data_IF_402518777647
#
_entry.id   IF_402518777647
#
_cell.length_a   1.000
_cell.length_b   1.000
_cell.length_c   1.000
_cell.angle_alpha   90.00
_cell.angle_beta   90.00
_cell.angle_gamma   90.00
#
_symmetry.space_group_name_H-M   'P 1'
#
loop_
_entity.id
_entity.type
_entity.pdbx_description
1 polymer ?
#
# COMPACT_ATOMS: atom_id res chain seq x y z
N UNK A 1 16.04 11.76 -19.99
CA UNK A 1 15.42 13.29 -20.27
C UNK A 1 14.42 13.57 -19.26
N UNK A 2 14.24 14.68 -18.68
CA UNK A 2 12.97 14.73 -17.61
C UNK A 2 12.42 15.71 -18.14
N UNK A 3 11.02 15.47 -17.80
CA UNK A 3 9.66 15.75 -18.14
C UNK A 3 9.46 17.13 -16.80
N UNK A 4 9.36 18.64 -16.64
CA UNK A 4 8.95 18.90 -15.45
C UNK A 4 7.69 19.36 -16.18
N UNK A 5 7.32 19.12 -14.74
CA UNK A 5 4.92 19.47 -14.66
C UNK A 5 5.41 20.20 -13.46
N UNK A 6 4.33 21.19 -13.47
CA UNK A 6 3.51 21.42 -12.32
C UNK A 6 2.63 20.77 -11.62
N UNK A 7 3.25 19.60 -10.80
CA UNK A 7 2.55 18.46 -10.45
C UNK A 7 1.87 18.20 -8.88
N UNK A 8 1.19 19.99 -7.84
CA UNK A 8 0.98 19.36 -6.99
C UNK A 8 -0.43 18.70 -6.95
N UNK A 9 -1.10 19.10 -8.17
CA UNK A 9 -2.62 17.98 -8.00
C UNK A 9 -2.74 17.37 -8.71
N UNK A 10 -1.30 16.54 -8.72
CA UNK A 10 -1.42 15.00 -9.46
C UNK A 10 -1.92 13.85 -9.18
N UNK A 11 -1.75 13.80 -7.80
CA UNK A 11 -2.97 12.97 -7.40
C UNK A 11 -4.39 13.26 -7.55
N UNK A 12 -4.86 14.82 -7.21
CA UNK A 12 -6.36 14.69 -7.25
C UNK A 12 -7.17 14.68 -8.47
N UNK A 13 -6.12 15.26 -9.89
CA UNK A 13 -6.18 14.80 -11.50
C UNK A 13 -6.81 13.42 -11.36
N UNK A 14 -5.74 12.22 -11.12
CA UNK A 14 -5.44 10.87 -11.23
C UNK A 14 -7.00 10.40 -10.39
N UNK A 15 -7.09 10.78 -9.19
CA UNK A 15 -7.78 10.09 -8.35
C UNK A 15 -9.60 10.74 -8.86
N UNK A 16 -9.78 11.78 -9.71
CA UNK A 16 -10.87 12.25 -10.01
C UNK A 16 -11.66 11.70 -11.20
N UNK A 17 -10.12 11.04 -12.36
CA UNK A 17 -10.96 10.28 -13.63
C UNK A 17 -10.75 8.52 -13.30
N UNK A 18 -10.24 8.42 -11.90
CA UNK A 18 -10.40 6.90 -11.48
C UNK A 18 -12.16 7.27 -10.69
N UNK A 19 -12.65 8.00 -10.14
CA UNK A 19 -13.80 8.19 -9.24
C UNK A 19 -14.90 8.34 -10.44
N UNK A 20 -14.68 9.26 -11.23
CA UNK A 20 -15.63 9.67 -12.49
C UNK A 20 -15.77 7.90 -13.08
N UNK A 21 -14.98 7.09 -13.15
CA UNK A 21 -14.84 5.59 -14.10
C UNK A 21 -15.44 4.42 -13.09
N UNK A 22 -15.22 4.65 -12.07
CA UNK A 22 -16.13 3.61 -10.93
C UNK A 22 -17.19 4.09 -9.79
N UNK A 23 -18.15 2.80 -10.12
CA UNK A 23 -19.30 3.80 -9.09
C UNK A 23 -19.26 3.40 -7.55
N UNK A 24 -18.30 2.19 -6.73
CA UNK A 24 -18.35 1.60 -5.93
C UNK A 24 -16.64 1.95 -5.20
N UNK A 25 -16.76 2.64 -4.35
CA UNK A 25 -15.00 2.92 -3.74
C UNK A 25 -15.49 2.93 -1.93
N UNK A 26 -14.38 2.06 -1.44
CA UNK A 26 -14.79 1.75 -0.02
C UNK A 26 -13.05 2.74 0.41
N UNK A 27 -13.51 3.71 1.26
CA UNK A 27 -12.64 4.49 1.74
C UNK A 27 -12.68 4.77 3.40
N UNK A 28 -11.67 4.82 3.98
CA UNK A 28 -11.20 4.26 5.55
C UNK A 28 -11.44 2.48 6.03
N UNK A 29 -11.52 2.04 4.70
CA UNK A 29 -11.36 0.43 4.93
C UNK A 29 -10.04 0.04 5.24
N UNK A 30 -9.23 -0.21 6.54
CA UNK A 30 -7.67 -1.12 6.12
C UNK A 30 -8.37 -2.75 5.98
N UNK A 31 -7.68 -3.02 4.78
CA UNK A 31 -7.50 -4.63 4.13
C UNK A 31 -6.33 -5.07 5.18
N UNK A 32 -7.07 -6.37 5.34
CA UNK A 32 -6.15 -7.00 6.48
C UNK A 32 -5.73 -8.56 6.33
N UNK A 33 -6.58 -9.40 5.87
CA UNK A 33 -5.94 -10.67 5.37
C UNK A 33 -6.71 -11.06 4.19
N UNK A 34 -6.12 -12.05 2.79
CA UNK A 34 -6.66 -12.42 2.00
C UNK A 34 -7.58 -13.81 2.59
N UNK A 35 -8.69 -14.08 1.44
CA UNK A 35 -8.94 -15.16 1.48
C UNK A 35 -9.16 -16.05 0.49
N UNK A 36 -8.55 -17.66 0.81
CA UNK A 36 -8.41 -18.40 -0.46
C UNK A 36 -9.47 -19.16 -0.75
N UNK A 37 -9.98 -19.50 -2.02
CA UNK A 37 -10.81 -20.33 -1.91
C UNK A 37 -10.80 -22.04 -1.21
N UNK A 38 -12.10 -22.34 -0.75
CA UNK A 38 -12.08 -23.66 0.48
C UNK A 38 -11.71 -24.58 -0.29
N UNK A 39 -11.82 -25.03 -1.64
CA UNK A 39 -11.37 -26.19 -2.65
C UNK A 39 -10.38 -25.96 -3.14
N UNK A 40 -9.61 -24.64 -3.11
CA UNK A 40 -8.37 -24.38 -4.49
C UNK A 40 -7.43 -23.51 -3.49
N UNK A 41 -6.54 -24.14 -2.35
CA UNK A 41 -5.85 -23.18 -1.05
C UNK A 41 -5.11 -22.36 -2.25
N UNK A 42 -4.43 -22.23 -3.63
CA UNK A 42 -4.15 -21.76 -4.67
C UNK A 42 -4.69 -20.83 -4.97
N UNK A 43 -5.92 -20.45 -5.02
CA UNK A 43 -7.10 -19.75 -5.89
C UNK A 43 -7.57 -18.33 -4.74
N UNK A 44 -7.54 -17.11 -4.81
CA UNK A 44 -8.13 -16.08 -3.90
C UNK A 44 -9.47 -16.00 -4.10
N UNK A 45 -10.09 -16.06 -3.15
CA UNK A 45 -11.42 -15.75 -3.11
C UNK A 45 -11.96 -14.43 -2.54
N UNK A 46 -10.94 -13.41 -1.93
CA UNK A 46 -11.65 -12.41 -1.57
C UNK A 46 -10.71 -11.96 -0.46
N UNK A 47 -10.89 -10.61 0.30
CA UNK A 47 -9.94 -10.43 0.71
C UNK A 47 -11.57 -9.87 2.42
N UNK A 48 -10.26 -9.84 3.40
CA UNK A 48 -11.23 -9.18 4.82
C UNK A 48 -10.65 -7.89 4.89
N UNK A 49 -10.82 -7.06 5.76
CA UNK A 49 -11.05 -5.77 6.08
C UNK A 49 -11.55 -5.23 6.95
N UNK A 50 -11.44 -3.81 7.70
CA UNK A 50 -12.05 -3.47 9.23
C UNK A 50 -11.89 -1.63 8.63
N UNK A 51 -13.15 -1.22 9.26
CA UNK A 51 -13.19 0.41 8.60
C UNK A 51 -12.74 0.83 9.87
N UNK A 52 -11.59 1.81 9.83
CA UNK A 52 -11.05 2.61 10.74
C UNK A 52 -12.16 3.67 11.42
N UNK A 53 -13.06 3.94 11.22
CA UNK A 53 -14.16 4.57 12.08
C UNK A 53 -15.16 4.02 12.24
N UNK A 54 -15.80 3.13 11.87
CA UNK A 54 -17.39 2.45 12.64
C UNK A 54 -16.48 1.05 13.32
N UNK A 55 -16.85 0.49 13.59
CA UNK A 55 -16.86 -0.50 14.18
C UNK A 55 -17.70 -2.09 13.47
N UNK A 56 -17.17 -2.39 11.93
CA UNK A 56 -17.33 -2.84 10.79
C UNK A 56 -16.37 -3.43 10.62
N UNK A 57 -16.56 -5.03 10.56
CA UNK A 57 -15.58 -6.28 9.60
C UNK A 57 -16.21 -6.39 8.27
N UNK A 58 -15.95 -6.05 7.29
CA UNK A 58 -15.98 -5.87 5.98
C UNK A 58 -15.16 -6.93 5.13
N UNK A 59 -16.23 -8.23 4.54
CA UNK A 59 -15.78 -9.44 3.74
C UNK A 59 -16.20 -8.88 2.23
N UNK A 60 -15.09 -8.86 1.09
CA UNK A 60 -15.10 -8.53 -0.14
C UNK A 60 -14.88 -10.10 -0.60
N UNK A 61 -15.58 -10.71 -1.56
CA UNK A 61 -15.64 -11.80 -2.15
C UNK A 61 -15.03 -11.26 -3.46
N UNK A 62 -14.30 -11.83 -4.16
CA UNK A 62 -14.05 -11.23 -5.07
C UNK A 62 -13.59 -12.68 -6.40
N UNK A 63 -13.50 -12.71 -7.67
CA UNK A 63 -12.91 -13.66 -8.49
C UNK A 63 -11.70 -13.09 -8.93
N UNK A 64 -11.25 -12.09 -8.50
CA UNK A 64 -9.62 -11.57 -9.14
C UNK A 64 -9.31 -10.28 -8.12
N UNK A 65 -8.07 -10.00 -7.40
CA UNK A 65 -7.91 -9.35 -6.55
C UNK A 65 -6.76 -8.58 -7.16
N UNK A 66 -6.16 -7.61 -7.00
CA UNK A 66 -5.29 -6.78 -7.70
C UNK A 66 -4.65 -5.99 -6.26
N UNK A 67 -3.26 -6.69 -5.59
CA UNK A 67 -3.08 -5.32 -4.58
C UNK A 67 -2.09 -4.23 -5.00
N UNK A 68 -2.63 -3.31 -3.96
CA UNK A 68 -1.86 -2.01 -5.02
C UNK A 68 -1.28 -0.83 -3.41
N UNK A 69 -1.51 -1.88 -2.40
CA UNK A 69 -1.25 -1.26 -1.24
C UNK A 69 0.45 -0.43 -0.94
N UNK A 70 0.64 -0.46 -2.07
CA UNK A 70 2.13 0.15 -2.07
C UNK A 70 3.55 -0.73 -1.54
N UNK A 71 4.74 -0.06 -1.00
CA UNK A 71 6.04 -0.65 -1.02
C UNK A 71 5.94 -0.92 0.82
N UNK A 72 7.03 -0.57 1.78
CA UNK A 72 7.37 -0.75 2.80
C UNK A 72 8.11 0.04 3.25
N UNK A 73 8.16 0.77 4.34
CA UNK A 73 9.27 1.64 5.01
C UNK A 73 8.63 1.88 6.51
N UNK A 74 9.16 2.15 7.33
CA UNK A 74 9.45 2.15 8.79
C UNK A 74 9.67 0.56 8.98
N UNK A 75 10.67 0.07 8.47
CA UNK A 75 11.15 -1.30 8.87
C UNK A 75 12.49 -0.73 9.29
N UNK A 76 13.45 -0.25 8.64
CA UNK A 76 14.52 0.31 9.26
C UNK A 76 14.20 1.79 10.60
N UNK A 77 15.55 1.41 11.15
CA UNK A 77 15.59 2.81 12.04
C UNK A 77 16.20 4.32 11.51
N UNK A 78 15.52 5.02 11.11
CA UNK A 78 15.77 6.50 10.72
C UNK A 78 16.33 6.64 11.08
N UNK A 79 17.27 8.15 10.49
CA UNK A 79 18.35 9.11 11.09
C UNK A 79 17.70 10.08 12.04
N UNK A 80 16.00 10.40 11.89
CA UNK A 80 15.61 11.65 12.22
C UNK A 80 14.90 10.72 13.37
N UNK A 81 14.59 10.95 14.57
CA UNK A 81 14.23 10.69 15.76
C UNK A 81 12.85 11.50 16.74
N UNK A 82 12.03 10.59 17.31
CA UNK A 82 11.18 11.87 18.04
C UNK A 82 10.42 12.01 17.08
N UNK A 83 9.96 13.62 16.53
CA UNK A 83 9.02 14.19 15.73
C UNK A 83 9.27 14.08 13.98
N UNK A 84 10.68 13.57 13.96
CA UNK A 84 11.38 13.30 12.84
C UNK A 84 10.98 12.13 12.37
N UNK A 85 10.38 10.99 13.20
CA UNK A 85 10.10 9.70 12.28
C UNK A 85 9.33 9.39 11.09
N UNK A 86 8.58 10.84 11.24
CA UNK A 86 7.32 11.00 10.02
C UNK A 86 8.00 11.40 8.27
N UNK A 87 9.64 11.88 8.69
CA UNK A 87 10.11 12.36 7.71
C UNK A 87 10.95 10.95 6.90
N UNK A 88 10.16 10.05 6.73
CA UNK A 88 10.71 9.03 5.72
C UNK A 88 10.59 9.44 4.15
N UNK A 89 11.65 9.20 3.17
CA UNK A 89 11.84 9.73 1.98
C UNK A 89 10.65 9.04 1.13
N UNK A 90 10.40 7.61 1.45
CA UNK A 90 8.93 6.75 0.77
C UNK A 90 7.90 7.29 1.24
N UNK A 91 6.83 7.10 1.36
CA UNK A 91 5.60 7.27 2.13
C UNK A 91 5.04 6.36 3.32
N UNK A 92 5.21 6.80 4.33
CA UNK A 92 5.13 6.61 5.89
C UNK A 92 4.04 6.08 6.12
N UNK A 93 2.93 6.10 5.41
CA UNK A 93 1.93 4.98 5.42
C UNK A 93 1.78 3.54 4.68
N UNK A 94 2.92 3.43 3.96
CA UNK A 94 3.62 2.08 3.17
C UNK A 94 3.66 1.54 4.17
N UNK A 95 3.11 0.31 4.93
CA UNK A 95 3.82 -0.77 6.24
C UNK A 95 4.14 -2.02 5.82
N UNK A 96 4.40 -2.44 4.53
CA UNK A 96 4.46 -3.36 3.62
C UNK A 96 2.76 -4.28 3.24
N UNK A 97 2.10 -3.48 3.42
CA UNK A 97 0.55 -4.48 3.66
C UNK A 97 0.75 -5.40 2.14
N UNK A 98 0.80 -4.68 1.18
CA UNK A 98 0.74 -5.89 -0.26
C UNK A 98 1.64 -6.86 0.11
N UNK A 99 2.78 -6.55 0.13
CA UNK A 99 3.93 -7.93 0.49
C UNK A 99 2.89 -8.99 1.31
N UNK A 100 2.79 -8.88 2.38
CA UNK A 100 1.75 -9.37 3.71
C UNK A 100 0.73 -10.05 3.18
N UNK A 101 -0.03 -9.33 2.34
CA UNK A 101 -1.63 -9.95 1.62
C UNK A 101 -0.84 -11.28 0.45
N UNK A 102 0.14 -10.79 -0.15
CA UNK A 102 0.65 -11.41 -1.81
C UNK A 102 1.41 -12.78 -0.61
N UNK A 103 2.33 -12.47 0.13
CA UNK A 103 2.94 -14.01 0.79
C UNK A 103 2.06 -15.07 1.55
N UNK A 104 0.93 -14.06 2.47
CA UNK A 104 -0.14 -14.68 3.16
C UNK A 104 -1.10 -15.70 1.65
N UNK A 105 -1.27 -14.80 0.71
CA UNK A 105 -2.01 -15.28 -0.49
C UNK A 105 -0.94 -17.01 -0.74
N UNK A 106 0.44 -17.13 -0.59
CA UNK A 106 0.98 -18.23 -1.09
C UNK A 106 1.71 -17.57 -2.44
N UNK A 107 1.74 -15.95 -2.88
CA UNK A 107 2.32 -15.65 -4.53
C UNK A 107 3.26 -15.72 -3.91
N UNK A 108 4.76 -15.82 -4.95
CA UNK A 108 5.94 -16.08 -5.81
C UNK A 108 5.98 -14.78 -5.06
N UNK A 109 6.98 -14.36 -4.43
CA UNK A 109 8.00 -13.06 -4.33
C UNK A 109 9.31 -13.29 -4.87
N UNK A 110 10.00 -11.88 -5.36
CA UNK A 110 11.39 -11.89 -6.08
C UNK A 110 12.22 -10.70 -6.01
N UNK A 111 13.67 -11.38 -5.67
CA UNK A 111 14.52 -10.19 -4.95
C UNK A 111 13.76 -9.21 -3.94
N UNK A 112 13.34 -10.05 -3.04
CA UNK A 112 13.09 -9.20 -1.85
C UNK A 112 14.35 -8.91 -1.07
N UNK A 113 15.29 -9.08 -1.44
CA UNK A 113 16.66 -8.60 -0.76
C UNK A 113 16.91 -7.23 -1.34
N UNK A 114 16.39 -6.95 -2.43
CA UNK A 114 17.33 -5.50 -3.17
C UNK A 114 16.03 -4.37 -2.79
N UNK A 115 16.59 -3.83 -1.63
CA UNK A 115 16.32 -2.50 -0.91
C UNK A 115 17.01 -1.17 -1.58
N UNK A 116 16.29 -0.44 -1.45
CA UNK A 116 16.28 1.36 -2.10
C UNK A 116 17.01 2.43 -1.03
N UNK A 117 18.07 2.27 -1.07
CA UNK A 117 18.53 3.85 -0.03
C UNK A 117 18.95 4.59 -1.54
N UNK A 118 18.31 5.93 -0.54
CA UNK A 118 18.67 7.45 -1.72
C UNK A 118 19.52 7.95 -1.14
N UNK A 119 20.10 8.60 -1.91
CA UNK A 119 20.74 10.04 -1.65
C UNK A 119 20.08 11.28 -1.59
N UNK A 120 19.66 11.94 -1.17
CA UNK A 120 18.68 13.13 -0.77
C UNK A 120 19.18 14.12 0.23
N UNK A 121 18.70 15.48 -0.19
CA UNK A 121 19.19 16.75 1.32
C UNK A 121 18.54 16.08 2.73
N UNK A 122 19.66 16.29 3.01
CA UNK A 122 19.40 15.44 4.34
C UNK A 122 18.59 15.83 5.43
N UNK A 123 18.06 15.50 6.23
CA UNK A 123 16.95 15.73 7.47
C UNK A 123 15.16 15.98 6.78
N UNK A 124 15.30 16.25 5.33
CA UNK A 124 14.48 16.40 4.94
C UNK A 124 13.19 15.94 4.38
N UNK A 125 14.20 14.72 3.82
CA UNK A 125 13.15 12.99 3.40
C UNK A 125 14.28 12.09 3.12
N UNK A 126 15.15 12.30 4.09
CA UNK A 126 16.35 10.93 3.94
C UNK A 126 16.30 10.10 5.35
N UNK A 127 16.68 8.90 5.06
CA UNK A 127 16.65 8.00 5.90
C UNK A 127 18.15 8.13 6.56
#
# INVERSE_FOLDING_TARGET
>A
WQIMIHGESYKPIVAEAARNAIENVYERVFVAHPLLDADDPTRIAGVVGFSVRDYKVIVFKAKAVISCGGGATGVYRPRAQGEGLGRIWYAPWNTGSSYALEIRSGAKMTQMEHRLVVARFKDGYGP
#
